data_IF_679021267667
#
_entry.id   IF_679021267667
#
_cell.length_a   1.000
_cell.length_b   1.000
_cell.length_c   1.000
_cell.angle_alpha   90.00
_cell.angle_beta   90.00
_cell.angle_gamma   90.00
#
_symmetry.space_group_name_H-M   'P 1'
#
loop_
_entity.id
_entity.type
_entity.pdbx_description
1 polymer ?
#
# COMPACT_ATOMS: atom_id res chain seq x y z
N UNK A 1 49.85 -17.87 49.05
CA UNK A 1 48.08 -18.05 48.53
C UNK A 1 47.46 -16.78 48.12
N UNK A 2 47.56 -15.76 47.33
CA UNK A 2 45.98 -15.45 47.42
C UNK A 2 46.06 -14.68 45.73
N UNK A 3 45.82 -15.37 45.06
CA UNK A 3 45.71 -14.52 43.63
C UNK A 3 45.08 -13.69 43.41
N UNK A 4 45.54 -12.34 43.11
CA UNK A 4 44.39 -11.69 42.75
C UNK A 4 42.97 -11.98 42.18
N UNK A 5 42.17 -12.43 41.53
CA UNK A 5 41.00 -12.33 40.73
C UNK A 5 40.70 -10.81 40.06
N UNK A 6 40.92 -10.97 38.93
CA UNK A 6 40.27 -9.85 38.10
C UNK A 6 38.88 -9.88 37.99
N UNK A 7 38.77 -7.88 38.11
CA UNK A 7 37.54 -7.78 37.87
C UNK A 7 36.67 -7.29 36.89
N UNK A 8 36.29 -7.92 36.16
CA UNK A 8 35.26 -8.24 35.52
C UNK A 8 34.43 -7.41 35.25
N UNK A 9 33.92 -6.23 35.23
CA UNK A 9 32.58 -5.56 35.26
C UNK A 9 31.79 -6.22 33.96
N UNK A 10 30.48 -6.42 34.31
CA UNK A 10 29.72 -7.25 32.90
C UNK A 10 29.44 -5.98 32.11
N UNK A 11 29.65 -6.24 31.16
CA UNK A 11 29.39 -5.43 29.36
C UNK A 11 28.00 -5.66 29.46
N UNK A 12 26.70 -4.39 29.27
CA UNK A 12 25.84 -4.21 29.15
C UNK A 12 25.11 -4.95 27.82
N UNK A 13 24.17 -5.95 27.84
CA UNK A 13 24.08 -6.63 26.17
C UNK A 13 23.00 -5.43 25.77
N UNK A 14 24.11 -4.86 24.04
CA UNK A 14 23.50 -3.99 23.42
C UNK A 14 22.34 -4.92 22.63
N UNK A 15 21.02 -4.35 23.19
CA UNK A 15 20.20 -5.37 22.33
C UNK A 15 19.24 -3.82 21.51
N UNK A 16 19.48 -3.50 20.23
CA UNK A 16 19.72 -2.79 19.15
C UNK A 16 17.91 -3.22 19.17
N UNK A 17 16.68 -2.85 19.97
CA UNK A 17 15.64 -3.07 19.85
C UNK A 17 15.21 -1.60 19.01
N UNK A 18 15.31 -2.01 17.65
CA UNK A 18 14.11 -1.85 16.82
C UNK A 18 13.00 -1.81 16.96
N UNK A 19 12.63 -1.40 17.73
CA UNK A 19 11.40 -1.01 18.30
C UNK A 19 10.59 -0.98 17.04
N UNK A 20 10.03 -2.00 16.51
CA UNK A 20 8.66 -1.77 15.31
C UNK A 20 7.82 -1.07 15.60
N UNK A 21 7.82 0.45 15.23
CA UNK A 21 6.73 1.23 15.44
C UNK A 21 5.33 0.78 14.86
N UNK A 22 4.62 0.86 15.79
CA UNK A 22 3.06 0.80 15.32
C UNK A 22 2.78 1.55 14.44
N UNK A 23 1.77 1.03 13.39
CA UNK A 23 1.51 2.40 12.24
C UNK A 23 0.71 3.14 13.01
N UNK A 24 0.28 3.33 14.29
CA UNK A 24 -0.27 4.77 14.63
C UNK A 24 0.95 5.63 15.05
N UNK A 25 2.10 4.86 15.90
CA UNK A 25 3.07 6.00 15.78
C UNK A 25 3.97 6.55 14.39
N UNK A 26 3.92 5.68 13.39
CA UNK A 26 4.38 6.17 12.56
C UNK A 26 3.74 7.14 11.68
N UNK A 27 2.36 6.84 11.70
CA UNK A 27 1.88 7.92 11.30
C UNK A 27 1.27 9.08 11.60
N UNK A 28 1.68 9.52 13.34
CA UNK A 28 1.74 10.40 13.97
C UNK A 28 2.50 11.35 13.72
N UNK A 29 3.97 10.56 13.72
CA UNK A 29 5.42 11.37 13.78
C UNK A 29 5.80 11.88 12.11
N UNK A 30 5.28 10.80 11.00
CA UNK A 30 5.26 11.38 10.20
C UNK A 30 4.46 12.90 9.50
N UNK A 31 3.33 12.80 10.24
CA UNK A 31 2.64 13.89 10.58
C UNK A 31 2.94 15.20 10.84
N UNK A 32 3.80 14.75 11.49
CA UNK A 32 4.49 16.05 12.46
C UNK A 32 5.91 16.50 11.91
N UNK A 33 5.68 15.99 10.63
CA UNK A 33 7.21 15.85 9.77
C UNK A 33 8.22 14.99 9.85
N UNK A 34 8.51 13.86 11.00
CA UNK A 34 10.09 13.26 10.80
C UNK A 34 9.87 12.57 9.77
N UNK A 35 11.28 12.84 8.80
CA UNK A 35 11.44 12.57 7.86
C UNK A 35 11.70 10.74 8.00
N UNK A 36 12.44 10.26 9.14
CA UNK A 36 12.62 8.69 9.40
C UNK A 36 11.09 8.10 9.31
N UNK A 37 10.26 8.77 9.70
CA UNK A 37 8.55 7.84 10.08
C UNK A 37 8.19 7.91 8.35
N UNK A 38 8.51 8.63 7.70
CA UNK A 38 7.95 8.96 6.30
C UNK A 38 8.01 7.94 5.58
N UNK A 39 10.19 8.05 5.69
CA UNK A 39 10.56 6.71 5.16
C UNK A 39 10.35 5.43 5.15
N UNK A 40 9.79 5.41 6.74
CA UNK A 40 9.76 4.18 6.85
C UNK A 40 7.79 4.20 6.95
N UNK A 41 7.40 4.90 6.52
CA UNK A 41 5.61 4.38 5.66
C UNK A 41 5.49 3.95 4.53
N UNK A 42 6.80 5.07 3.09
CA UNK A 42 6.24 4.81 2.43
C UNK A 42 7.42 3.39 2.01
N UNK A 43 8.57 2.46 2.79
CA UNK A 43 9.00 1.66 1.85
C UNK A 43 8.02 0.39 2.95
N UNK A 44 7.24 0.51 4.18
CA UNK A 44 6.46 -0.28 4.36
C UNK A 44 5.11 -0.67 3.21
N UNK A 45 4.65 0.60 2.73
CA UNK A 45 3.21 0.45 1.82
C UNK A 45 3.42 0.53 0.26
N UNK A 46 4.75 0.56 0.20
CA UNK A 46 5.42 0.49 -1.33
C UNK A 46 5.78 -0.88 -2.09
N UNK A 47 5.27 -1.88 -1.27
CA UNK A 47 4.74 -3.09 -2.30
C UNK A 47 3.15 -3.42 -2.53
N UNK A 48 2.77 -2.46 -1.20
CA UNK A 48 0.85 -2.40 -1.92
C UNK A 48 0.75 -1.83 -2.68
N UNK A 49 1.02 -0.65 -2.60
CA UNK A 49 0.86 0.11 -3.71
C UNK A 49 1.22 -0.13 -5.23
N UNK A 50 2.40 -0.88 -5.72
CA UNK A 50 2.85 -1.46 -6.53
C UNK A 50 1.98 -2.59 -7.07
N UNK A 51 1.81 -3.52 -6.12
CA UNK A 51 1.04 -4.56 -6.28
C UNK A 51 -0.62 -3.95 -7.08
N UNK A 52 -0.90 -3.20 -6.82
CA UNK A 52 -2.36 -2.82 -7.16
C UNK A 52 -1.87 -2.21 -8.79
N UNK A 53 -0.70 -1.11 -8.60
CA UNK A 53 -0.64 -0.44 -10.41
C UNK A 53 -0.35 -1.14 -11.12
N UNK A 54 0.17 -2.64 -10.73
CA UNK A 54 0.88 -3.96 -11.45
C UNK A 54 -0.58 -4.45 -12.04
N UNK A 55 -1.59 -4.42 -11.37
CA UNK A 55 -2.92 -5.46 -12.25
C UNK A 55 -3.41 -4.91 -12.39
N UNK A 56 -3.13 -3.30 -13.13
CA UNK A 56 -4.21 -2.60 -13.90
C UNK A 56 -3.36 -2.33 -15.21
N UNK A 57 -2.05 -3.52 -15.81
CA UNK A 57 -1.64 -3.18 -16.91
C UNK A 57 -1.12 -1.44 -17.71
N UNK A 58 -0.87 -0.96 -16.66
CA UNK A 58 -1.03 0.69 -17.40
C UNK A 58 0.86 0.42 -17.90
N UNK A 59 0.82 1.72 -18.59
CA UNK A 59 1.90 1.96 -19.41
C UNK A 59 2.89 2.50 -18.10
N UNK A 60 4.01 2.31 -18.54
CA UNK A 60 5.54 2.55 -17.38
C UNK A 60 5.10 4.14 -16.91
N UNK A 61 5.01 5.10 -17.60
CA UNK A 61 4.89 6.05 -17.60
C UNK A 61 3.44 6.64 -16.46
N UNK A 62 2.31 6.19 -16.44
CA UNK A 62 0.89 6.01 -16.33
C UNK A 62 1.25 5.57 -14.94
N UNK A 63 2.09 4.16 -14.68
CA UNK A 63 2.03 3.75 -13.19
C UNK A 63 3.43 4.78 -12.40
N UNK A 64 3.76 5.37 -12.88
CA UNK A 64 4.35 6.56 -12.36
C UNK A 64 4.17 7.21 -11.95
N UNK A 65 3.08 7.66 -12.88
CA UNK A 65 2.54 8.86 -12.37
C UNK A 65 1.38 8.71 -11.19
N UNK A 66 0.70 7.33 -11.12
CA UNK A 66 0.09 7.01 -10.44
C UNK A 66 0.22 6.92 -8.79
N UNK A 67 1.96 6.32 -9.14
CA UNK A 67 2.64 6.53 -7.78
C UNK A 67 2.85 7.45 -7.50
N UNK A 68 3.57 8.32 -8.21
CA UNK A 68 3.62 9.95 -7.73
C UNK A 68 2.24 10.18 -6.81
N UNK A 69 1.20 10.36 -7.59
CA UNK A 69 -0.21 10.68 -7.20
C UNK A 69 -0.15 10.43 -6.20
N UNK A 70 -0.43 9.02 -5.86
CA UNK A 70 -0.63 8.22 -4.56
C UNK A 70 0.31 8.88 -3.26
N UNK A 71 1.18 8.75 -3.11
CA UNK A 71 2.53 9.36 -2.18
C UNK A 71 2.16 10.69 -2.10
N UNK A 72 1.45 11.84 -3.01
CA UNK A 72 1.50 13.15 -2.97
C UNK A 72 0.20 13.17 -2.06
N UNK A 73 -1.22 12.47 -2.61
CA UNK A 73 -2.35 12.56 -2.52
C UNK A 73 -1.98 12.12 -0.08
N UNK A 74 -1.00 11.43 -0.57
CA UNK A 74 -0.84 10.88 0.92
C UNK A 74 -0.34 11.63 2.43
N UNK A 75 0.83 12.62 1.88
CA UNK A 75 1.73 13.55 2.57
C UNK A 75 0.31 14.57 2.72
N UNK A 76 -0.13 15.21 1.76
CA UNK A 76 -1.06 16.19 1.78
C UNK A 76 -2.41 16.02 2.72
N UNK A 77 -2.85 14.38 2.88
CA UNK A 77 -3.66 14.14 4.22
C UNK A 77 -3.50 13.87 5.61
N UNK A 78 -1.96 13.27 5.46
CA UNK A 78 -1.41 12.31 6.39
C UNK A 78 -1.82 12.96 8.01
N UNK A 79 -1.75 14.19 8.18
CA UNK A 79 -2.32 15.62 9.69
C UNK A 79 -3.54 15.16 9.49
N UNK A 80 -4.79 14.31 8.67
CA UNK A 80 -5.96 14.42 8.58
C UNK A 80 -6.94 13.05 9.03
N UNK A 81 -5.83 12.30 9.31
CA UNK A 81 -5.80 10.68 9.27
C UNK A 81 -5.75 10.15 10.87
N UNK A 82 -7.01 10.15 11.05
CA UNK A 82 -7.96 9.56 12.20
C UNK A 82 -7.73 8.14 12.84
N UNK A 83 -7.57 7.40 11.74
CA UNK A 83 -7.42 6.05 12.24
C UNK A 83 -6.46 5.21 11.32
N UNK A 84 -5.00 5.13 11.61
CA UNK A 84 -3.65 5.12 11.12
C UNK A 84 -4.05 3.68 10.73
N UNK A 85 -4.45 2.50 10.93
CA UNK A 85 -4.84 1.17 10.94
C UNK A 85 -5.72 1.37 9.91
N UNK A 86 -6.45 1.99 9.35
CA UNK A 86 -6.87 2.11 7.74
C UNK A 86 -6.09 2.49 6.29
N UNK A 87 -4.93 3.04 6.74
CA UNK A 87 -3.87 3.52 6.02
C UNK A 87 -3.83 2.32 4.41
N UNK A 88 -3.61 1.21 5.04
CA UNK A 88 -3.38 0.24 4.08
C UNK A 88 -4.73 -0.10 3.20
N UNK A 89 -5.80 0.07 3.93
CA UNK A 89 -7.05 -0.11 2.60
C UNK A 89 -7.44 1.43 2.13
N UNK A 90 -6.91 2.79 2.39
CA UNK A 90 -6.83 3.54 1.69
C UNK A 90 -5.88 4.00 0.57
N UNK A 91 -4.74 3.49 0.77
CA UNK A 91 -3.41 3.49 -0.05
C UNK A 91 -4.25 2.18 -1.72
N UNK A 92 -4.45 0.94 -1.07
CA UNK A 92 -5.16 0.06 -1.93
C UNK A 92 -5.97 0.98 -2.94
N UNK A 93 -6.78 1.68 -2.28
CA UNK A 93 -8.72 2.03 -2.92
C UNK A 93 -7.68 3.41 -3.76
N UNK A 94 -6.76 4.31 -3.00
CA UNK A 94 -6.27 5.43 -3.96
C UNK A 94 -5.49 5.33 -5.19
N UNK A 95 -4.52 4.39 -5.02
CA UNK A 95 -4.06 3.63 -6.02
C UNK A 95 -4.87 2.87 -6.98
N UNK A 96 -6.20 1.91 -6.37
CA UNK A 96 -6.60 1.68 -7.61
C UNK A 96 -8.17 2.63 -8.63
N UNK A 97 -8.00 3.75 -7.78
CA UNK A 97 -8.88 4.64 -8.44
C UNK A 97 -8.41 5.39 -9.60
N UNK A 98 -7.01 5.94 -9.27
CA UNK A 98 -5.70 6.02 -9.76
C UNK A 98 -5.26 6.01 -10.91
N UNK A 99 -5.44 4.17 -10.89
CA UNK A 99 -5.10 3.50 -12.03
C UNK A 99 -6.41 3.57 -13.03
N UNK A 100 -7.53 3.54 -12.68
CA UNK A 100 -8.97 3.53 -13.32
C UNK A 100 -9.29 5.00 -14.22
N UNK A 101 -8.83 5.88 -13.23
CA UNK A 101 -8.56 7.29 -14.00
C UNK A 101 -7.63 7.36 -14.93
N UNK A 102 -6.56 6.60 -15.86
CA UNK A 102 -5.70 6.69 -16.29
C UNK A 102 -6.30 5.65 -17.34
N UNK A 103 -6.58 4.73 -17.01
CA UNK A 103 -7.42 3.35 -17.87
C UNK A 103 -8.26 4.02 -18.30
N UNK A 104 -9.04 4.75 -17.98
CA UNK A 104 -10.38 5.98 -18.72
C UNK A 104 -9.94 6.75 -19.23
N UNK A 105 -9.07 7.70 -19.20
CA UNK A 105 -8.43 8.45 -19.87
C UNK A 105 -7.83 8.15 -21.43
N UNK A 106 -7.08 7.10 -21.18
CA UNK A 106 -6.22 6.47 -22.42
C UNK A 106 -8.16 5.69 -23.59
N UNK A 107 -8.37 5.41 -22.62
CA UNK A 107 -10.09 4.54 -23.20
C UNK A 107 -10.89 6.28 -24.17
N UNK A 108 -10.72 7.06 -23.54
CA UNK A 108 -11.30 8.17 -24.15
C UNK A 108 -10.76 8.93 -25.08
N UNK A 109 -9.19 8.79 -25.35
CA UNK A 109 -8.40 9.31 -26.18
C UNK A 109 -8.64 8.31 -27.15
N UNK A 110 -8.91 7.22 -26.91
CA UNK A 110 -9.35 6.10 -27.91
C UNK A 110 -9.96 5.99 -29.35
N UNK A 111 -11.32 6.61 -28.99
CA UNK A 111 -12.32 6.71 -30.03
C UNK A 111 -13.82 7.90 -29.41
N UNK A 112 -13.78 8.72 -30.11
CA UNK A 112 -15.13 9.09 -30.56
C UNK A 112 -16.45 9.71 -29.76
N UNK A 113 -16.44 11.26 -29.89
CA UNK A 113 -18.10 12.20 -29.82
C UNK A 113 -18.82 12.48 -28.42
N UNK A 114 -18.92 14.13 -28.52
CA UNK A 114 -18.30 15.24 -27.59
C UNK A 114 -19.88 15.69 -26.67
N UNK A 115 -20.80 14.52 -26.62
CA UNK A 115 -21.57 14.48 -25.50
C UNK A 115 -21.57 13.94 -24.47
N UNK A 116 -21.20 14.26 -23.00
CA UNK A 116 -21.11 14.31 -21.96
C UNK A 116 -20.91 15.13 -21.21
N UNK A 117 -21.55 16.21 -20.23
CA UNK A 117 -21.08 17.16 -20.03
C UNK A 117 -21.60 16.66 -18.25
N UNK A 118 -20.87 17.53 -17.24
CA UNK A 118 -21.13 17.19 -15.74
C UNK A 118 -20.59 16.39 -14.53
N UNK A 119 -19.77 16.87 -14.17
CA UNK A 119 -20.33 17.55 -13.00
C UNK A 119 -19.21 17.28 -11.66
N UNK A 120 -18.92 18.07 -11.04
CA UNK A 120 -18.14 18.98 -9.97
C UNK A 120 -18.08 18.01 -8.71
N UNK A 121 -16.73 18.09 -7.73
CA UNK A 121 -16.21 18.51 -6.65
C UNK A 121 -17.21 17.83 -5.33
N UNK A 122 -16.50 17.29 -4.20
CA UNK A 122 -16.88 16.63 -3.16
C UNK A 122 -15.74 16.36 -2.30
N UNK A 123 -14.79 17.32 -1.26
CA UNK A 123 -14.19 17.38 0.00
C UNK A 123 -14.71 16.39 1.02
N UNK A 124 -14.31 15.77 1.31
CA UNK A 124 -14.24 14.72 2.54
C UNK A 124 -13.78 13.06 3.17
N UNK A 125 -13.25 13.07 4.30
CA UNK A 125 -12.87 11.67 4.39
C UNK A 125 -14.08 10.65 4.42
N UNK A 126 -14.80 10.40 3.06
CA UNK A 126 -15.66 9.29 3.35
C UNK A 126 -14.89 8.78 1.91
N UNK A 127 -15.19 7.27 2.35
CA UNK A 127 -14.72 6.49 1.05
C UNK A 127 -16.01 6.45 0.09
N UNK A 128 -16.09 7.83 -0.47
CA UNK A 128 -16.78 7.70 -2.01
C UNK A 128 -16.89 6.74 -2.63
N UNK A 129 -18.61 5.69 -2.84
CA UNK A 129 -18.63 4.73 -3.91
C UNK A 129 -18.10 4.64 -5.03
N UNK A 130 -17.13 3.69 -5.22
CA UNK A 130 -16.45 2.95 -6.19
C UNK A 130 -17.35 3.40 -7.68
N UNK A 131 -16.60 4.55 -8.26
CA UNK A 131 -17.03 4.43 -9.65
C UNK A 131 -16.29 3.92 -10.46
N UNK A 132 -16.11 2.10 -10.24
CA UNK A 132 -15.79 1.21 -10.91
C UNK A 132 -16.80 1.14 -11.68
N UNK A 133 -17.05 0.72 -13.37
CA UNK A 133 -18.05 0.32 -13.74
C UNK A 133 -18.40 -1.48 -13.87
N UNK A 134 -19.54 -1.27 -13.28
CA UNK A 134 -19.90 -3.10 -12.98
C UNK A 134 -18.59 -3.96 -13.89
N UNK A 135 -19.01 -3.99 -14.45
CA UNK A 135 -18.31 -4.69 -15.66
C UNK A 135 -16.75 -4.75 -15.03
N UNK A 136 -15.97 -4.13 -14.46
CA UNK A 136 -14.69 -3.85 -14.45
C UNK A 136 -14.36 -4.91 -12.72
N UNK A 137 -15.78 -4.53 -12.27
CA UNK A 137 -15.56 -5.31 -11.25
C UNK A 137 -15.99 -6.49 -11.05
N UNK A 138 -16.80 -7.02 -11.90
CA UNK A 138 -16.84 -8.50 -12.48
C UNK A 138 -15.49 -9.01 -12.57
N UNK A 139 -15.07 -8.95 -13.80
CA UNK A 139 -13.54 -9.49 -14.56
C UNK A 139 -12.45 -9.61 -13.13
N UNK A 140 -12.53 -8.41 -12.23
CA UNK A 140 -11.61 -8.67 -10.75
C UNK A 140 -12.04 -9.54 -9.98
N UNK A 141 -13.30 -9.64 -9.77
CA UNK A 141 -13.99 -10.86 -9.00
C UNK A 141 -13.60 -12.28 -10.09
N UNK A 142 -13.76 -12.53 -11.09
CA UNK A 142 -13.12 -13.20 -11.96
C UNK A 142 -12.10 -13.75 -11.78
N UNK A 143 -10.88 -12.39 -12.16
CA UNK A 143 -9.78 -12.80 -11.92
C UNK A 143 -9.33 -13.00 -10.47
N UNK A 144 -9.99 -12.80 -9.62
CA UNK A 144 -9.07 -13.15 -8.02
C UNK A 144 -9.69 -14.62 -7.94
N UNK A 145 -11.30 -15.07 -8.39
CA UNK A 145 -11.33 -16.32 -8.17
C UNK A 145 -10.28 -17.60 -8.88
N UNK A 146 -10.70 -16.96 -10.03
CA UNK A 146 -9.01 -17.84 -10.79
C UNK A 146 -7.74 -17.95 -9.72
N UNK A 147 -7.41 -16.92 -9.56
CA UNK A 147 -6.33 -17.09 -9.06
C UNK A 147 -6.22 -18.01 -8.06
N UNK A 148 -7.22 -17.94 -6.93
CA UNK A 148 -8.05 -18.85 -5.82
C UNK A 148 -7.88 -20.16 -6.43
N UNK A 149 -8.31 -20.50 -7.49
CA UNK A 149 -8.51 -21.52 -7.77
C UNK A 149 -7.43 -22.72 -8.36
N UNK A 150 -6.62 -21.45 -8.89
CA UNK A 150 -5.31 -21.81 -9.55
C UNK A 150 -3.90 -22.23 -8.32
N UNK A 151 -4.12 -20.90 -7.09
CA UNK A 151 -3.16 -21.49 -6.11
C UNK A 151 -3.71 -22.98 -5.17
N UNK A 152 -4.98 -23.32 -5.03
CA UNK A 152 -5.84 -24.17 -4.00
C UNK A 152 -5.62 -25.36 -5.06
N UNK A 153 -5.39 -25.71 -6.23
CA UNK A 153 -4.34 -26.66 -7.33
C UNK A 153 -3.23 -26.88 -7.03
N UNK A 154 -2.58 -26.12 -6.05
CA UNK A 154 -0.97 -26.33 -6.29
C UNK A 154 -0.99 -27.46 -4.97
N UNK A 155 0.45 -28.36 -4.82
CA UNK A 155 0.61 -28.98 -3.31
C UNK A 155 1.30 -28.63 -2.10
N UNK A 156 0.24 -28.59 -1.05
CA UNK A 156 0.87 -28.02 0.39
C UNK A 156 1.59 -27.68 0.67
N UNK A 157 2.94 -28.03 -0.07
CA UNK A 157 4.25 -27.57 0.49
C UNK A 157 4.68 -26.00 -0.55
N UNK A 158 3.45 -26.06 -1.92
CA UNK A 158 4.14 -24.68 -2.39
C UNK A 158 3.09 -23.73 -2.01
N UNK A 159 2.06 -24.14 -1.31
CA UNK A 159 0.45 -23.05 -0.71
C UNK A 159 1.86 -22.55 0.11
N UNK A 160 2.13 -23.50 0.98
CA UNK A 160 2.71 -22.72 2.49
C UNK A 160 3.93 -21.98 2.03
N UNK A 161 4.65 -22.11 0.92
CA UNK A 161 5.79 -21.04 1.04
C UNK A 161 5.77 -20.08 -0.11
N UNK A 162 4.48 -20.19 -0.72
CA UNK A 162 4.36 -18.88 -1.73
C UNK A 162 3.78 -17.88 -0.38
N UNK A 163 2.56 -18.63 0.88
CA UNK A 163 2.36 -17.43 1.34
C UNK A 163 3.08 -16.83 2.44
N UNK A 164 4.07 -17.84 3.06
CA UNK A 164 5.00 -17.22 3.88
C UNK A 164 5.77 -15.97 2.82
N UNK A 165 6.29 -16.14 1.65
CA UNK A 165 6.92 -15.58 1.11
C UNK A 165 5.82 -13.70 0.64
N UNK A 166 4.97 -13.98 1.03
CA UNK A 166 3.98 -13.04 0.26
C UNK A 166 3.01 -12.25 1.28
N UNK A 167 3.21 -12.81 2.72
CA UNK A 167 2.35 -12.36 3.58
C UNK A 167 3.77 -11.12 4.30
N UNK A 168 2.81 -9.82 4.70
CA UNK A 168 3.74 -8.59 5.25
C UNK A 168 2.89 -8.56 6.54
N UNK A 169 2.90 -8.04 7.91
CA UNK A 169 4.43 -8.33 8.36
C UNK A 169 4.51 -10.13 7.83
N UNK A 170 6.08 -10.13 7.85
CA UNK A 170 6.39 -11.79 7.84
C UNK A 170 6.55 -12.52 9.04
N UNK A 171 6.03 -13.56 9.42
CA UNK A 171 5.93 -14.07 11.09
C UNK A 171 7.66 -14.51 11.43
#
# INVERSE_FOLDING_TARGET
MSERRASESPVPPGGVGVTERNATSLVTAAAAGDESAWAELVRRYTPLVYSVIRSHDLSGADASDVNQTVWLRLVEHLGRVRDPQALAAWLATTARRECYRLSRLARRTQLVDPYDDTLDAHHGFSPVPDATGPGEELLRAERRQALREGFAQLPPRCQELLSLLTADPPP
#
